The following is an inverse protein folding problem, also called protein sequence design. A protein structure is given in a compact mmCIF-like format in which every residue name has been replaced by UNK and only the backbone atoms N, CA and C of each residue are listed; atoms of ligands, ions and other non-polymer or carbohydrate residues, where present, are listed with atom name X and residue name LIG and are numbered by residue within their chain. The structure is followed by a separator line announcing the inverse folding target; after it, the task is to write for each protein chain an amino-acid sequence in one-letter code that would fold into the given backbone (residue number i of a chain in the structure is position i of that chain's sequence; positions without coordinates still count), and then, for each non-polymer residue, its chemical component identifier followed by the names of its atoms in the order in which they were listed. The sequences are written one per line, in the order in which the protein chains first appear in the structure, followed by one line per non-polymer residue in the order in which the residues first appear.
data_IF_766623801144
#
_entry.id   IF_766623801144
#
_cell.length_a   1.000
_cell.length_b   1.000
_cell.length_c   1.000
_cell.angle_alpha   90.00
_cell.angle_beta   90.00
_cell.angle_gamma   90.00
#
_symmetry.space_group_name_H-M   'P 1'
#
loop_
_entity.id
_entity.type
_entity.pdbx_description
1 polymer ?
#
# COMPACT_ATOMS: atom_id res chain seq x y z
N UNK A 1 8.67 2.93 -60.15
CA UNK A 1 7.88 1.81 -59.12
C UNK A 1 9.15 0.95 -58.38
N UNK A 2 9.75 1.76 -57.26
CA UNK A 2 10.77 1.31 -56.54
C UNK A 2 10.33 1.86 -55.03
N UNK A 3 10.57 0.78 -54.20
CA UNK A 3 9.51 1.43 -52.66
C UNK A 3 10.67 1.92 -51.88
N UNK A 4 9.41 3.24 -51.47
CA UNK A 4 10.17 3.33 -50.16
C UNK A 4 10.80 2.33 -48.96
N UNK A 5 11.80 2.60 -48.75
CA UNK A 5 12.17 1.93 -47.19
C UNK A 5 12.91 3.09 -45.97
N UNK A 6 11.83 3.45 -45.17
CA UNK A 6 12.43 4.62 -44.52
C UNK A 6 12.81 3.64 -43.37
N UNK A 7 14.59 3.44 -42.83
CA UNK A 7 14.91 2.80 -41.60
C UNK A 7 13.92 2.74 -40.88
N UNK A 8 13.46 1.43 -40.20
CA UNK A 8 12.43 1.04 -38.88
C UNK A 8 13.21 1.83 -37.45
N UNK A 9 12.04 2.72 -37.16
CA UNK A 9 12.55 3.31 -35.83
C UNK A 9 12.90 2.22 -34.64
N UNK A 10 14.25 2.19 -34.37
CA UNK A 10 14.86 1.56 -33.21
C UNK A 10 14.56 2.81 -32.00
N UNK A 11 13.26 2.16 -31.54
CA UNK A 11 12.48 2.83 -30.50
C UNK A 11 13.25 1.86 -29.14
N UNK A 12 14.17 2.30 -28.70
CA UNK A 12 15.12 1.94 -27.71
C UNK A 12 14.00 2.35 -26.45
N UNK A 13 14.30 0.44 -26.00
CA UNK A 13 13.69 0.54 -24.33
C UNK A 13 15.01 1.30 -23.57
N UNK A 14 14.00 3.00 -23.04
CA UNK A 14 14.94 3.11 -22.17
C UNK A 14 13.68 3.25 -21.31
N UNK A 15 13.56 2.11 -20.98
CA UNK A 15 12.52 2.33 -19.42
C UNK A 15 13.59 2.13 -18.36
N UNK A 16 13.76 3.10 -17.74
CA UNK A 16 15.09 3.54 -16.96
C UNK A 16 15.02 2.49 -15.97
N UNK A 17 15.86 1.99 -16.20
CA UNK A 17 16.53 1.08 -14.30
C UNK A 17 16.34 1.72 -13.05
N UNK A 18 15.78 3.00 -13.20
CA UNK A 18 15.65 3.76 -11.97
C UNK A 18 14.03 3.39 -11.89
N UNK A 19 13.35 3.15 -12.47
CA UNK A 19 11.69 3.16 -12.18
C UNK A 19 11.21 1.79 -11.74
N UNK A 20 12.25 0.82 -12.32
CA UNK A 20 12.15 -0.74 -11.79
C UNK A 20 13.04 -0.55 -10.47
N UNK A 21 14.06 -0.12 -10.14
CA UNK A 21 14.30 -0.06 -9.06
C UNK A 21 13.76 0.74 -8.13
N UNK A 22 12.77 1.73 -8.11
CA UNK A 22 11.85 2.34 -7.81
C UNK A 22 10.38 1.69 -7.34
N UNK A 23 10.58 0.63 -8.36
CA UNK A 23 9.47 -0.48 -8.07
C UNK A 23 9.58 -1.33 -6.88
N UNK A 24 10.98 -1.67 -6.87
CA UNK A 24 11.49 -2.67 -6.03
C UNK A 24 11.43 -1.96 -4.49
N UNK A 25 11.61 -0.99 -4.37
CA UNK A 25 12.01 0.07 -2.68
C UNK A 25 10.34 0.62 -2.22
N UNK A 26 9.22 0.56 -3.06
CA UNK A 26 7.51 0.87 -2.75
C UNK A 26 7.03 0.02 -1.86
N UNK A 27 5.94 0.22 -1.25
CA UNK A 27 5.15 -0.49 -0.53
C UNK A 27 4.10 -1.36 -1.81
N UNK A 28 3.85 -0.97 -2.67
CA UNK A 28 3.37 -1.57 -3.67
C UNK A 28 4.25 -3.21 -4.12
N UNK A 29 5.31 -3.25 -3.88
CA UNK A 29 6.23 -4.28 -4.35
C UNK A 29 6.31 -5.10 -3.27
N UNK A 30 6.38 -4.79 -1.67
CA UNK A 30 5.92 -5.50 -0.33
C UNK A 30 4.74 -5.94 -0.60
N UNK A 31 3.81 -4.84 -0.51
CA UNK A 31 2.48 -5.60 -0.96
C UNK A 31 2.70 -6.82 -1.63
N UNK A 32 2.75 -6.78 -3.23
CA UNK A 32 2.78 -7.99 -4.38
C UNK A 32 3.45 -9.14 -3.90
N UNK A 33 4.57 -8.92 -2.86
CA UNK A 33 5.69 -10.24 -2.34
C UNK A 33 4.29 -11.08 -1.29
N UNK A 34 4.05 -10.09 -0.13
CA UNK A 34 3.24 -10.55 1.28
C UNK A 34 1.59 -10.98 0.66
N UNK A 35 0.89 -10.27 -0.25
CA UNK A 35 -0.21 -10.62 -0.34
C UNK A 35 -1.31 -10.40 0.56
N UNK A 36 -0.73 -9.49 1.89
CA UNK A 36 -1.27 -8.93 3.31
C UNK A 36 -0.50 -7.57 3.29
N UNK A 37 -1.67 -6.57 3.93
CA UNK A 37 -1.09 -5.34 4.36
C UNK A 37 -1.71 -4.74 5.58
N UNK A 38 -1.23 -4.68 6.58
CA UNK A 38 -1.85 -3.67 7.91
C UNK A 38 -1.07 -2.28 7.49
N UNK A 39 -1.93 -1.20 8.21
CA UNK A 39 -1.39 0.01 7.69
C UNK A 39 -1.87 0.38 9.13
N UNK A 40 -0.83 0.86 9.90
CA UNK A 40 -0.79 1.37 11.23
C UNK A 40 -0.79 3.49 11.24
N UNK A 41 -1.31 3.77 12.23
CA UNK A 41 -1.15 5.12 12.39
C UNK A 41 -2.07 5.86 13.47
N UNK A 42 -1.34 7.00 14.31
CA UNK A 42 -2.19 7.38 15.59
C UNK A 42 -3.24 8.39 15.22
N UNK A 43 -3.35 8.86 13.61
CA UNK A 43 -4.25 9.57 12.76
C UNK A 43 -5.86 8.80 13.37
N UNK A 44 -6.70 9.22 13.33
CA UNK A 44 -7.72 9.27 13.12
C UNK A 44 -8.43 8.50 11.56
N UNK A 45 -9.02 6.86 12.05
CA UNK A 45 -9.58 5.91 10.93
C UNK A 45 -9.83 6.98 9.29
N UNK A 46 -11.04 7.85 10.07
CA UNK A 46 -11.77 8.61 9.16
C UNK A 46 -11.00 9.42 8.29
N UNK A 47 -10.82 9.87 7.15
CA UNK A 47 -10.15 10.85 6.43
C UNK A 47 -8.74 10.62 6.82
N UNK A 48 -8.16 9.66 7.55
CA UNK A 48 -6.90 9.57 7.64
C UNK A 48 -5.80 9.03 6.30
N UNK A 49 -4.86 9.24 6.68
CA UNK A 49 -3.78 9.09 5.86
C UNK A 49 -3.55 7.77 5.10
N UNK A 50 -3.56 6.70 6.13
CA UNK A 50 -4.07 5.37 5.76
C UNK A 50 -4.89 4.90 5.16
N UNK A 51 -6.07 5.80 4.53
CA UNK A 51 -7.27 5.48 3.40
C UNK A 51 -6.60 5.39 2.38
N UNK A 52 -5.82 6.87 2.18
CA UNK A 52 -5.05 7.15 0.88
C UNK A 52 -4.22 6.03 0.10
N UNK A 53 -3.37 5.86 1.23
CA UNK A 53 -2.02 4.52 1.18
C UNK A 53 -3.42 3.10 0.79
N UNK A 54 -4.29 2.90 1.45
CA UNK A 54 -5.05 1.65 1.10
C UNK A 54 -5.87 1.44 -0.09
N UNK A 55 -6.44 2.70 -0.54
CA UNK A 55 -6.82 2.93 -1.75
C UNK A 55 -5.59 2.70 -2.81
N UNK A 56 -4.40 3.31 -3.06
CA UNK A 56 -3.28 2.89 -3.72
C UNK A 56 -3.12 1.91 -4.32
N UNK A 57 -2.67 1.03 -2.53
CA UNK A 57 -2.73 -0.30 -2.59
C UNK A 57 -3.20 -1.49 -3.49
N UNK A 58 -4.24 -1.15 -3.30
CA UNK A 58 -5.81 -2.10 -3.72
C UNK A 58 -5.58 -1.67 -5.01
N UNK A 59 -5.41 -0.24 -5.49
CA UNK A 59 -5.39 0.06 -7.62
C UNK A 59 -3.74 -0.49 -7.93
N UNK A 60 -2.86 -0.82 -7.23
CA UNK A 60 -1.46 -1.02 -7.89
C UNK A 60 -1.44 -2.94 -7.89
N UNK A 61 -2.63 -3.60 -6.51
CA UNK A 61 -1.49 -4.21 -6.20
C UNK A 61 -3.24 -5.65 -5.87
N UNK A 62 -4.31 -5.65 -6.87
CA UNK A 62 -5.55 -5.77 -6.76
C UNK A 62 -5.42 -7.10 -7.16
N UNK A 63 -5.27 -7.67 -8.08
CA UNK A 63 -4.69 -8.80 -7.89
C UNK A 63 -3.91 -10.12 -7.46
N UNK A 64 -3.66 -9.19 -6.57
CA UNK A 64 -1.95 -10.30 -5.45
C UNK A 64 -2.67 -10.43 -4.49
N UNK A 65 -3.28 -9.47 -3.65
CA UNK A 65 -3.90 -9.32 -2.49
C UNK A 65 -5.17 -10.32 -1.76
N UNK A 66 -4.44 -11.13 -1.15
CA UNK A 66 -5.35 -12.54 -0.65
C UNK A 66 -6.35 -12.28 0.58
N UNK A 67 -6.18 -11.19 1.12
CA UNK A 67 -7.20 -10.30 2.46
C UNK A 67 -6.97 -9.28 1.99
N UNK A 68 -8.35 -8.69 2.63
CA UNK A 68 -8.78 -7.55 2.78
C UNK A 68 -7.53 -6.40 3.47
N UNK A 69 -7.75 -5.17 3.16
CA UNK A 69 -6.31 -4.34 3.55
C UNK A 69 -6.58 -3.30 4.63
N UNK A 70 -6.07 -4.44 6.00
CA UNK A 70 -6.39 -3.36 7.26
C UNK A 70 -5.97 -2.50 7.95
N UNK A 71 -6.54 -1.80 8.81
CA UNK A 71 -6.14 -0.44 9.15
C UNK A 71 -6.20 -0.62 10.41
N UNK A 72 -5.10 0.10 10.97
CA UNK A 72 -5.65 0.08 12.66
C UNK A 72 -4.61 1.48 13.18
N UNK A 73 -5.47 2.04 13.59
CA UNK A 73 -5.82 3.75 13.73
C UNK A 73 -6.04 4.22 15.26
N UNK A 74 -6.37 5.54 15.44
CA UNK A 74 -6.66 6.06 16.51
C UNK A 74 -8.13 5.90 16.56
N UNK A 75 -8.92 6.21 16.86
CA UNK A 75 -10.75 6.20 17.05
C UNK A 75 -10.87 7.30 16.33
N UNK A 76 -12.08 7.74 15.77
CA UNK A 76 -12.86 8.88 15.48
C UNK A 76 -13.23 9.49 16.34
N UNK A 77 -12.36 10.48 17.69
CA UNK A 77 -12.57 10.88 18.31
C UNK A 77 -11.62 11.75 18.64
N UNK A 78 -12.13 13.11 19.23
CA UNK A 78 -10.55 14.03 19.71
C UNK A 78 -9.67 13.52 20.33
N UNK A 79 -8.64 13.73 20.33
CA UNK A 79 -7.69 12.98 20.93
C UNK A 79 -7.52 13.27 22.66
N UNK A 80 -7.91 11.95 23.45
CA UNK A 80 -8.85 12.03 24.77
C UNK A 80 -6.94 12.23 25.78
N UNK A 81 -7.06 13.32 26.81
CA UNK A 81 -6.12 13.07 28.08
C UNK A 81 -5.69 12.13 28.43
N UNK A 82 -7.09 11.41 29.43
CA UNK A 82 -6.49 10.75 30.57
C UNK A 82 -6.67 9.27 29.82
N UNK A 83 -7.30 9.11 28.42
CA UNK A 83 -7.62 8.08 27.81
C UNK A 83 -6.59 8.18 26.74
N UNK A 84 -5.58 8.37 26.58
CA UNK A 84 -4.48 8.56 25.51
C UNK A 84 -4.24 6.63 25.35
N UNK A 85 -3.69 6.02 26.90
CA UNK A 85 -3.23 4.64 26.29
C UNK A 85 -4.72 3.99 25.83
N UNK A 86 -5.91 4.29 25.66
CA UNK A 86 -7.11 3.37 25.08
C UNK A 86 -7.01 4.34 23.24
N UNK A 87 -6.92 5.31 23.22
CA UNK A 87 -6.41 5.86 22.04
C UNK A 87 -5.77 5.28 20.87
N UNK A 88 -4.42 5.42 21.54
CA UNK A 88 -3.17 4.85 20.31
C UNK A 88 -3.62 3.66 19.74
N UNK A 89 -2.94 3.37 18.69
CA UNK A 89 -2.91 2.06 18.19
C UNK A 89 -2.05 1.26 18.97
N UNK A 90 -2.05 0.31 20.24
CA UNK A 90 -1.07 -0.31 21.03
C UNK A 90 -0.43 -1.62 20.25
N UNK A 91 0.86 -2.00 20.12
CA UNK A 91 0.82 -3.22 19.74
C UNK A 91 -0.04 -4.71 20.38
N UNK A 92 -0.74 -4.58 21.15
CA UNK A 92 -2.04 -5.89 20.96
C UNK A 92 -3.13 -5.76 20.00
N UNK A 93 -3.59 -4.02 19.78
CA UNK A 93 -4.28 -3.87 18.54
C UNK A 93 -3.64 -4.03 17.22
N UNK A 94 -2.82 -3.73 17.12
CA UNK A 94 -1.97 -4.25 15.47
C UNK A 94 -1.79 -5.75 15.92
N UNK A 95 -1.26 -6.74 17.04
CA UNK A 95 -1.56 -8.11 16.81
C UNK A 95 -2.88 -8.50 16.21
N UNK A 96 -3.62 -8.36 16.81
CA UNK A 96 -5.11 -8.30 16.65
C UNK A 96 -5.43 -8.43 15.06
N UNK A 97 -5.16 -6.95 14.60
CA UNK A 97 -5.17 -6.72 13.32
C UNK A 97 -4.93 -7.79 12.52
N UNK A 98 -3.30 -8.34 12.63
CA UNK A 98 -2.37 -9.08 11.65
C UNK A 98 -3.21 -10.23 12.14
N UNK A 99 -3.93 -11.27 13.53
CA UNK A 99 -4.20 -12.41 13.14
C UNK A 99 -5.43 -12.51 12.54
N UNK A 100 -6.33 -11.66 12.58
CA UNK A 100 -7.43 -11.53 11.73
C UNK A 100 -7.19 -11.27 9.76
N UNK A 101 -5.73 -11.08 9.55
CA UNK A 101 -5.72 -10.89 8.01
C UNK A 101 -4.40 -12.69 7.79
N UNK A 102 -4.79 -13.19 9.06
CA UNK A 102 -4.00 -14.38 8.77
C UNK A 102 -5.08 -15.37 8.29
N UNK A 103 -5.51 -15.18 9.56
CA UNK A 103 -6.85 -16.20 9.15
C UNK A 103 -8.08 -15.77 8.17
N UNK A 104 -7.74 -15.00 7.34
CA UNK A 104 -9.00 -14.55 6.44
C UNK A 104 -8.60 -15.48 4.98
#
# INVERSE_FOLDING_TARGET
MGKLSRPAQQQGKVGSQRDELKAKRGFGWSAKKTGRVLIAHEAPLTCGFGAELAATIQEECFLHLEAPIARVTGWDTPFPHVFEPFYIPDKFRCLAGIKKLIDY
#
